data_IF_579530033087
#
_entry.id   IF_579530033087
#
_cell.length_a   1.000
_cell.length_b   1.000
_cell.length_c   1.000
_cell.angle_alpha   90.00
_cell.angle_beta   90.00
_cell.angle_gamma   90.00
#
_symmetry.space_group_name_H-M   'P 1'
#
loop_
_entity.id
_entity.type
_entity.pdbx_description
1 polymer ?
#
# COMPACT_ATOMS: atom_id res chain seq x y z
N UNK A 1 45.34 -49.37 -12.68
CA UNK A 1 45.32 -48.39 -11.88
C UNK A 1 43.72 -47.24 -12.65
N UNK A 2 43.11 -47.69 -13.14
CA UNK A 2 42.08 -47.20 -13.67
C UNK A 2 41.28 -46.96 -13.69
N UNK A 3 40.38 -47.87 -12.66
CA UNK A 3 39.22 -47.57 -11.90
C UNK A 3 39.17 -46.78 -10.59
N UNK A 4 40.42 -46.69 -9.91
CA UNK A 4 40.69 -45.35 -8.82
C UNK A 4 40.07 -44.37 -9.32
N UNK A 5 40.84 -43.47 -10.65
CA UNK A 5 40.24 -42.65 -11.11
C UNK A 5 39.06 -41.80 -11.67
N UNK A 6 38.09 -43.02 -12.24
CA UNK A 6 36.82 -42.73 -12.54
C UNK A 6 36.01 -42.64 -11.13
N UNK A 7 35.67 -43.39 -9.75
CA UNK A 7 35.23 -42.92 -8.45
C UNK A 7 35.60 -41.84 -8.17
N UNK A 8 36.64 -41.23 -8.14
CA UNK A 8 37.14 -39.92 -7.62
C UNK A 8 36.39 -38.83 -8.56
N UNK A 9 36.62 -38.78 -9.82
CA UNK A 9 35.68 -37.86 -11.06
C UNK A 9 34.11 -37.61 -10.33
N UNK A 10 33.71 -39.08 -10.52
CA UNK A 10 32.16 -39.27 -10.02
C UNK A 10 31.66 -38.55 -8.80
N UNK A 11 32.60 -38.96 -7.45
CA UNK A 11 31.99 -38.39 -6.36
C UNK A 11 32.44 -36.86 -6.59
N UNK A 12 33.61 -36.02 -6.74
CA UNK A 12 33.74 -34.91 -7.39
C UNK A 12 32.63 -34.15 -8.07
N UNK A 13 31.79 -34.62 -9.43
CA UNK A 13 30.80 -33.82 -9.88
C UNK A 13 29.38 -34.39 -8.61
N UNK A 14 29.08 -34.97 -8.07
CA UNK A 14 27.98 -34.91 -7.24
C UNK A 14 28.20 -34.10 -5.88
N UNK A 15 29.24 -34.02 -5.58
CA UNK A 15 29.45 -32.63 -4.85
C UNK A 15 29.18 -31.28 -5.37
N UNK A 16 29.76 -31.04 -6.66
CA UNK A 16 29.25 -30.17 -7.39
C UNK A 16 27.78 -29.88 -7.83
N UNK A 17 27.17 -30.93 -7.87
CA UNK A 17 26.01 -30.75 -8.00
C UNK A 17 24.83 -30.53 -6.94
N UNK A 18 25.12 -31.41 -6.03
CA UNK A 18 24.84 -31.16 -4.83
C UNK A 18 24.64 -29.84 -4.50
N UNK A 19 25.66 -28.99 -4.19
CA UNK A 19 26.61 -27.49 -4.10
C UNK A 19 25.34 -26.55 -4.69
N UNK A 20 25.47 -27.10 -6.30
CA UNK A 20 24.74 -26.22 -7.15
C UNK A 20 23.63 -26.08 -7.05
N UNK A 21 22.75 -27.33 -6.38
CA UNK A 21 21.68 -27.76 -6.15
C UNK A 21 20.72 -26.52 -4.79
N UNK A 22 21.84 -26.70 -3.65
CA UNK A 22 21.67 -25.94 -2.54
C UNK A 22 21.84 -24.56 -3.29
N UNK A 23 23.18 -23.90 -3.76
CA UNK A 23 22.96 -22.73 -4.08
C UNK A 23 21.75 -21.80 -5.01
N UNK A 24 21.31 -23.09 -5.92
CA UNK A 24 20.05 -22.67 -6.21
C UNK A 24 19.02 -22.65 -5.88
N UNK A 25 18.37 -23.51 -4.74
CA UNK A 25 17.47 -23.42 -3.82
C UNK A 25 17.61 -22.47 -2.69
N UNK A 26 18.54 -21.98 -2.76
CA UNK A 26 18.83 -20.36 -2.26
C UNK A 26 18.63 -19.15 -2.96
N UNK A 27 18.84 -19.30 -4.13
CA UNK A 27 19.10 -18.28 -4.83
C UNK A 27 17.25 -18.30 -5.43
N UNK A 28 16.77 -19.69 -5.65
CA UNK A 28 15.16 -19.55 -5.97
C UNK A 28 14.02 -19.59 -4.65
N UNK A 29 14.64 -19.46 -3.50
CA UNK A 29 13.51 -19.35 -2.30
C UNK A 29 12.99 -18.32 -2.79
N UNK A 30 11.80 -18.78 -3.27
CA UNK A 30 10.44 -18.48 -3.30
C UNK A 30 9.97 -17.05 -2.48
N UNK A 31 10.86 -15.53 -2.61
CA UNK A 31 9.97 -14.49 -2.43
C UNK A 31 8.90 -14.57 -3.09
N UNK A 32 7.76 -14.52 -2.05
CA UNK A 32 6.36 -13.98 -2.32
C UNK A 32 6.71 -13.06 -2.96
N UNK A 33 6.35 -13.54 -4.51
CA UNK A 33 6.52 -12.69 -5.67
C UNK A 33 4.99 -12.49 -5.90
N UNK A 34 4.84 -11.23 -5.40
CA UNK A 34 3.48 -9.80 -5.89
C UNK A 34 3.31 -10.12 -7.02
N UNK A 35 1.99 -11.08 -7.97
CA UNK A 35 1.73 -10.37 -9.23
C UNK A 35 0.66 -8.77 -9.25
N UNK A 36 0.67 -7.95 -9.84
CA UNK A 36 -0.09 -6.70 -9.92
C UNK A 36 -1.60 -7.61 -10.40
N UNK A 37 -2.67 -6.93 -10.06
CA UNK A 37 -3.59 -7.09 -10.60
C UNK A 37 -3.82 -5.66 -11.55
N UNK A 38 -4.32 -6.37 -13.08
CA UNK A 38 -4.83 -5.21 -13.93
C UNK A 38 -5.48 -4.09 -13.78
N UNK A 39 -6.30 -4.15 -12.59
CA UNK A 39 -7.13 -3.46 -12.03
C UNK A 39 -6.79 -2.10 -11.54
N UNK A 40 -7.03 -1.19 -11.36
CA UNK A 40 -6.91 -0.26 -10.20
C UNK A 40 -8.33 0.33 -9.57
N UNK A 41 -8.36 0.16 -8.06
CA UNK A 41 -9.49 0.68 -7.36
C UNK A 41 -8.93 1.67 -6.95
N UNK A 42 -10.84 2.44 -6.79
CA UNK A 42 -10.50 3.73 -5.99
C UNK A 42 -11.59 3.93 -4.89
N UNK A 43 -10.87 4.47 -3.85
CA UNK A 43 -11.90 4.72 -2.45
C UNK A 43 -11.84 5.99 -2.59
N UNK A 44 -13.16 6.39 -2.38
CA UNK A 44 -13.03 7.74 -1.74
C UNK A 44 -13.47 7.59 0.00
N UNK A 45 -12.88 8.79 0.75
CA UNK A 45 -12.23 8.38 1.96
C UNK A 45 -12.91 9.69 3.27
N UNK A 46 -13.11 9.49 3.98
CA UNK A 46 -13.35 10.62 4.57
C UNK A 46 -12.80 10.78 6.32
N UNK A 47 -11.81 11.52 6.73
CA UNK A 47 -11.16 10.93 8.25
C UNK A 47 -10.62 12.53 8.61
N UNK A 48 -10.52 12.42 9.76
CA UNK A 48 -9.68 13.75 10.46
C UNK A 48 -8.69 13.21 10.84
N UNK A 49 -7.87 14.82 10.91
CA UNK A 49 -6.27 14.80 11.29
C UNK A 49 -6.28 15.76 12.24
N UNK A 50 -5.38 16.04 13.23
CA UNK A 50 -4.50 16.74 13.89
C UNK A 50 -3.44 17.26 13.20
N UNK A 51 -3.45 18.86 13.26
CA UNK A 51 -2.12 19.51 13.25
C UNK A 51 -1.11 19.48 14.21
N UNK A 52 0.12 20.20 13.92
CA UNK A 52 0.85 20.28 15.03
C UNK A 52 0.40 20.95 16.89
N UNK A 53 -0.67 22.07 16.47
CA UNK A 53 -1.57 22.54 17.23
C UNK A 53 -2.95 21.81 17.42
N UNK A 54 -2.73 20.61 17.53
CA UNK A 54 -4.00 19.86 17.81
C UNK A 54 -5.42 20.28 16.96
N UNK A 55 -5.16 20.89 15.77
CA UNK A 55 -6.39 21.76 15.22
C UNK A 55 -6.99 20.42 14.68
N UNK A 56 -7.85 20.32 14.63
CA UNK A 56 -8.59 18.81 14.08
C UNK A 56 -9.15 19.79 12.19
N UNK A 57 -8.88 18.57 11.15
CA UNK A 57 -9.81 19.34 10.11
C UNK A 57 -9.80 18.09 9.27
N UNK A 58 -11.18 18.14 8.57
CA UNK A 58 -11.57 16.65 8.11
C UNK A 58 -10.86 16.41 6.76
N UNK A 59 -10.61 15.46 6.29
CA UNK A 59 -10.04 15.63 4.80
C UNK A 59 -11.19 14.51 3.75
N UNK A 60 -11.71 14.79 2.77
CA UNK A 60 -11.77 13.92 1.68
C UNK A 60 -11.32 13.72 0.79
N UNK A 61 -10.73 12.23 0.58
CA UNK A 61 -9.30 11.96 -0.41
C UNK A 61 -9.71 10.88 -1.29
N UNK A 62 -9.69 10.80 -2.54
CA UNK A 62 -9.51 9.88 -3.50
C UNK A 62 -8.09 8.73 -2.82
N UNK A 63 -8.33 8.00 -2.89
CA UNK A 63 -7.23 6.83 -3.07
C UNK A 63 -7.27 5.77 -4.21
N UNK A 64 -6.43 5.75 -4.73
CA UNK A 64 -6.28 4.89 -6.03
C UNK A 64 -5.34 3.98 -5.37
N UNK A 65 -5.49 2.51 -5.76
CA UNK A 65 -4.70 1.32 -5.17
C UNK A 65 -4.69 0.37 -6.03
N UNK A 66 -3.79 -0.60 -6.23
CA UNK A 66 -3.58 -1.56 -6.99
C UNK A 66 -3.38 -2.86 -5.75
N UNK A 67 -4.31 -4.03 -6.25
CA UNK A 67 -4.10 -5.20 -5.40
C UNK A 67 -3.08 -5.90 -6.18
N UNK A 68 -2.75 -7.16 -5.29
CA UNK A 68 -1.41 -7.80 -5.74
C UNK A 68 -1.74 -8.90 -5.47
N UNK A 69 -1.32 -10.05 -6.22
CA UNK A 69 -2.20 -11.86 -5.53
C UNK A 69 -0.31 -12.18 -5.64
N UNK A 70 -0.76 -13.20 -4.82
CA UNK A 70 0.31 -14.03 -3.99
C UNK A 70 0.22 -15.43 -4.77
N UNK A 71 0.57 -16.01 -5.99
CA UNK A 71 0.61 -16.97 -6.66
C UNK A 71 0.55 -18.50 -5.38
N UNK A 72 1.99 -18.24 -4.65
CA UNK A 72 2.29 -18.96 -3.92
C UNK A 72 0.95 -19.18 -2.66
N UNK A 73 0.83 -18.25 -2.55
CA UNK A 73 -0.34 -18.55 -0.86
C UNK A 73 -1.92 -18.51 -1.38
N UNK A 74 -2.10 -18.82 -2.82
CA UNK A 74 -3.39 -18.65 -3.62
C UNK A 74 -4.56 -17.29 -2.75
N UNK A 75 -3.71 -16.65 -2.18
CA UNK A 75 -4.65 -15.81 -2.05
C UNK A 75 -4.42 -14.10 -2.07
N UNK A 76 -5.46 -13.87 -2.18
CA UNK A 76 -5.96 -12.36 -2.90
C UNK A 76 -7.01 -11.97 -1.62
N UNK A 77 -6.98 -10.89 -1.17
CA UNK A 77 -7.38 -9.84 -0.35
C UNK A 77 -8.64 -9.23 -1.22
N UNK A 78 -10.05 -9.71 -0.52
CA UNK A 78 -10.94 -8.77 -1.13
C UNK A 78 -10.73 -7.69 -1.26
N UNK A 79 -11.85 -6.99 -2.24
CA UNK A 79 -11.62 -5.37 -2.36
C UNK A 79 -11.87 -4.70 -1.30
N UNK A 80 -12.64 -4.89 -0.55
CA UNK A 80 -13.10 -4.53 0.99
C UNK A 80 -11.62 -4.59 1.91
N UNK A 81 -10.95 -5.80 2.17
CA UNK A 81 -9.63 -5.73 2.98
C UNK A 81 -8.72 -5.02 2.73
N UNK A 82 -8.46 -5.52 0.96
CA UNK A 82 -7.21 -4.47 0.69
C UNK A 82 -7.66 -3.06 0.85
N UNK A 83 -9.14 -2.25 0.60
CA UNK A 83 -9.34 -1.18 1.07
C UNK A 83 -9.43 -0.31 2.24
N UNK A 84 -9.54 -1.94 2.63
CA UNK A 84 -9.21 -1.13 4.90
C UNK A 84 -7.52 -1.22 4.56
N UNK A 85 -6.81 -1.93 4.47
CA UNK A 85 -5.39 -1.93 4.49
C UNK A 85 -4.89 -0.62 3.91
N UNK A 86 -5.34 -0.31 2.64
CA UNK A 86 -4.49 0.91 2.28
C UNK A 86 -5.29 2.13 3.15
N UNK A 87 -6.72 2.00 3.36
CA UNK A 87 -7.21 3.16 4.11
C UNK A 87 -6.41 3.56 5.18
N UNK A 88 -6.15 2.78 6.09
CA UNK A 88 -5.48 2.57 7.28
C UNK A 88 -4.23 3.18 7.12
N UNK A 89 -3.10 2.86 6.05
CA UNK A 89 -1.65 3.30 6.07
C UNK A 89 -2.08 4.83 4.91
N UNK A 90 -3.04 5.43 4.63
CA UNK A 90 -3.12 6.62 4.28
C UNK A 90 -3.30 7.69 5.31
N UNK A 91 -4.43 6.82 6.06
CA UNK A 91 -4.90 7.67 7.28
C UNK A 91 -3.51 7.92 8.18
N UNK A 92 -2.62 6.83 8.61
CA UNK A 92 -1.81 7.16 9.67
C UNK A 92 -0.67 7.85 8.76
N UNK A 93 -0.40 7.86 7.81
CA UNK A 93 0.42 8.61 6.94
C UNK A 93 0.50 10.16 7.29
N UNK A 94 -1.09 10.48 6.96
CA UNK A 94 -1.92 11.99 6.88
C UNK A 94 -1.38 12.35 8.43
N UNK A 95 -1.83 11.20 9.44
CA UNK A 95 -1.60 11.94 10.63
C UNK A 95 -0.29 12.15 10.79
N UNK A 96 0.39 11.19 10.71
CA UNK A 96 1.93 11.39 11.10
C UNK A 96 2.69 12.92 10.12
N UNK A 97 2.33 12.45 9.38
CA UNK A 97 1.96 14.08 8.36
C UNK A 97 1.68 15.74 8.93
N UNK A 98 0.30 15.58 9.68
CA UNK A 98 0.31 16.72 10.25
C UNK A 98 0.60 16.97 11.28
N UNK A 99 0.42 16.02 12.31
CA UNK A 99 1.26 16.41 12.99
C UNK A 99 2.29 16.89 13.21
N UNK A 100 3.02 16.95 12.33
CA UNK A 100 4.47 17.56 12.10
C UNK A 100 3.68 19.06 11.55
N UNK A 101 3.20 19.81 11.15
CA UNK A 101 2.88 20.88 10.00
C UNK A 101 2.28 21.85 11.20
N UNK A 102 1.90 22.78 11.08
CA UNK A 102 1.32 24.10 12.00
C UNK A 102 0.30 24.26 11.33
N UNK A 103 -0.76 24.40 11.52
CA UNK A 103 -2.13 24.28 11.45
C UNK A 103 -2.60 25.65 10.14
N UNK A 104 -1.73 26.97 10.49
CA UNK A 104 -1.72 27.88 9.55
C UNK A 104 -1.24 27.95 8.34
N UNK A 105 0.05 26.87 8.26
CA UNK A 105 0.72 26.35 7.01
C UNK A 105 -0.44 25.25 6.11
N UNK A 106 -0.67 24.37 7.03
CA UNK A 106 -1.45 23.23 6.10
C UNK A 106 -2.92 24.01 5.42
N UNK A 107 -3.52 25.23 6.48
CA UNK A 107 -4.65 25.64 5.49
C UNK A 107 -4.05 26.61 3.95
N UNK A 108 -2.87 26.38 3.64
CA UNK A 108 -2.84 27.41 2.48
C UNK A 108 -2.20 26.50 1.28
N UNK A 109 -2.49 26.92 -0.11
CA UNK A 109 -2.19 26.17 -1.02
C UNK A 109 -0.85 25.45 -1.06
N UNK A 110 0.17 26.01 -0.40
CA UNK A 110 1.49 25.36 -0.73
C UNK A 110 1.61 24.26 0.81
N UNK A 111 1.21 24.23 2.04
CA UNK A 111 1.19 23.96 2.85
C UNK A 111 0.43 22.47 2.64
N UNK A 112 -0.56 22.89 1.95
CA UNK A 112 -1.58 21.09 1.53
C UNK A 112 -0.35 20.47 0.76
N UNK A 113 0.27 21.15 -0.39
CA UNK A 113 1.05 20.45 -0.99
C UNK A 113 2.33 19.59 -0.41
N UNK A 114 3.14 20.31 0.72
CA UNK A 114 4.05 20.08 1.78
C UNK A 114 3.10 18.81 2.16
N UNK A 115 1.83 19.11 3.23
CA UNK A 115 1.32 17.93 3.87
C UNK A 115 1.25 16.24 2.88
N UNK A 116 0.79 16.87 1.84
CA UNK A 116 0.56 16.02 0.66
C UNK A 116 2.27 15.08 0.58
N UNK A 117 3.18 16.22 0.46
CA UNK A 117 4.41 15.43 0.09
C UNK A 117 4.88 14.61 1.18
N UNK A 118 4.78 15.06 2.02
CA UNK A 118 5.43 14.19 3.24
C UNK A 118 4.62 12.79 3.52
N UNK A 119 3.02 12.72 3.61
CA UNK A 119 2.38 11.80 3.57
C UNK A 119 2.65 10.71 2.81
N UNK A 120 2.79 10.94 1.15
CA UNK A 120 3.60 10.27 0.25
C UNK A 120 4.90 9.66 0.51
N UNK A 121 5.55 10.16 1.22
CA UNK A 121 7.22 9.27 1.70
C UNK A 121 6.30 8.34 2.31
N UNK A 122 6.10 8.73 3.24
CA UNK A 122 5.22 7.24 4.11
C UNK A 122 4.76 6.44 3.77
N UNK A 123 3.24 6.46 2.93
CA UNK A 123 2.84 6.53 1.94
C UNK A 123 3.71 5.40 1.23
N UNK A 124 4.72 5.87 0.41
CA UNK A 124 5.59 4.47 -0.48
C UNK A 124 6.96 4.02 0.53
N UNK A 125 7.00 4.39 1.90
CA UNK A 125 7.27 3.52 2.63
C UNK A 125 7.05 2.34 3.23
N UNK A 126 5.59 2.49 3.45
CA UNK A 126 4.67 1.41 3.78
C UNK A 126 4.20 0.10 3.21
N UNK A 127 3.80 0.89 1.64
CA UNK A 127 3.58 0.32 0.77
C UNK A 127 4.34 -0.44 -0.28
N UNK A 128 5.11 -1.07 0.16
CA UNK A 128 6.07 -1.86 -0.69
C UNK A 128 5.79 -3.02 -1.02
N UNK A 129 5.47 -3.58 -2.63
CA UNK A 129 4.68 -4.42 -2.92
C UNK A 129 5.49 -6.30 -2.75
N UNK A 130 6.46 -5.86 -1.78
CA UNK A 130 7.28 -7.05 -1.27
C UNK A 130 7.01 -8.00 -0.09
N UNK A 131 5.96 -7.04 0.69
CA UNK A 131 5.38 -7.13 1.52
C UNK A 131 3.62 -7.23 2.00
N UNK A 132 3.02 -5.94 0.84
CA UNK A 132 2.14 -6.02 1.22
C UNK A 132 0.76 -6.60 0.10
N UNK A 133 -0.15 -6.71 0.16
CA UNK A 133 -1.20 -7.35 -0.74
C UNK A 133 -1.94 -6.15 -1.79
N UNK A 134 -1.68 -5.11 -0.87
CA UNK A 134 -2.26 -3.98 -1.75
C UNK A 134 -0.88 -2.88 -2.10
N UNK A 135 -1.13 -1.97 -2.70
CA UNK A 135 -0.42 -0.53 -2.94
C UNK A 135 -0.91 0.08 -3.29
N UNK A 136 -0.65 1.56 -2.55
CA UNK A 136 -1.59 2.53 -2.70
C UNK A 136 -0.21 3.66 -4.37
N UNK A 137 -1.54 3.70 -5.11
CA UNK A 137 -0.44 4.24 -6.39
C UNK A 137 -0.94 5.38 -6.18
N UNK A 138 -1.45 6.03 -5.66
CA UNK A 138 -1.92 8.15 -5.77
C UNK A 138 -2.62 8.38 -4.49
N UNK A 139 -2.61 9.49 -4.25
CA UNK A 139 -3.53 10.16 -3.24
C UNK A 139 -4.20 11.16 -4.11
N UNK A 140 -5.62 11.65 -3.69
CA UNK A 140 -5.76 12.79 -4.31
C UNK A 140 -6.95 13.42 -3.22
N UNK A 141 -6.42 14.95 -2.56
CA UNK A 141 -7.07 15.45 -1.69
C UNK A 141 -7.84 16.20 -2.93
N UNK A 142 -9.66 15.71 -2.07
CA UNK A 142 -10.53 16.40 -2.92
C UNK A 142 -11.60 17.92 -1.84
N UNK A 143 -11.16 17.73 -0.93
CA UNK A 143 -11.34 18.81 0.20
C UNK A 143 -10.78 18.57 1.67
N UNK A 144 -10.62 19.90 2.28
CA UNK A 144 -10.16 19.97 3.26
C UNK A 144 -10.95 20.28 4.02
N UNK A 145 -11.59 20.50 5.34
CA UNK A 145 -12.72 21.04 6.05
C UNK A 145 -11.98 21.61 7.21
N UNK A 146 -11.71 22.87 7.51
CA UNK A 146 -11.18 23.28 8.87
C UNK A 146 -12.31 23.23 9.95
N UNK A 147 -11.87 22.84 11.05
CA UNK A 147 -13.22 22.84 12.18
C UNK A 147 -13.91 21.94 12.08
N UNK A 148 -13.98 20.70 11.69
CA UNK A 148 -15.41 19.90 11.64
C UNK A 148 -16.13 19.85 12.54
N UNK A 149 -17.42 20.00 12.71
CA UNK A 149 -18.29 19.22 13.27
C UNK A 149 -17.69 18.59 14.60
N UNK A 150 -17.97 19.03 16.12
CA UNK A 150 -17.71 17.93 16.98
C UNK A 150 -18.48 16.82 17.26
N UNK A 151 -19.41 16.69 16.16
CA UNK A 151 -20.20 15.82 16.32
C UNK A 151 -19.83 14.63 15.25
N UNK A 152 -19.21 15.18 14.10
CA UNK A 152 -18.59 14.18 12.58
C UNK A 152 -16.96 14.20 13.22
N UNK A 153 -16.24 14.28 14.37
CA UNK A 153 -14.76 14.32 14.47
C UNK A 153 -14.93 12.75 14.92
N UNK A 154 -14.48 12.06 14.46
CA UNK A 154 -13.51 10.65 14.68
C UNK A 154 -14.06 9.52 13.69
N UNK A 155 -14.61 9.69 12.87
CA UNK A 155 -16.20 9.05 12.15
C UNK A 155 -14.86 8.66 10.93
N UNK A 156 -13.93 7.77 10.87
CA UNK A 156 -13.26 7.67 9.10
C UNK A 156 -14.25 6.68 8.23
N UNK A 157 -15.00 7.46 7.41
CA UNK A 157 -16.00 6.59 6.25
C UNK A 157 -14.87 6.67 4.89
N UNK A 158 -15.30 5.42 4.57
CA UNK A 158 -14.51 4.81 3.58
C UNK A 158 -15.71 4.37 2.42
N UNK A 159 -15.96 4.89 1.08
CA UNK A 159 -16.92 4.93 0.12
C UNK A 159 -16.00 4.03 -1.01
N UNK A 160 -16.57 3.01 -1.55
CA UNK A 160 -15.62 2.09 -2.80
C UNK A 160 -16.18 2.63 -4.12
N UNK A 161 -15.61 3.40 -5.07
CA UNK A 161 -16.09 3.66 -6.55
C UNK A 161 -15.93 2.81 -6.92
N UNK A 162 -16.46 1.81 -7.60
CA UNK A 162 -16.49 1.29 -8.58
C UNK A 162 -17.10 1.72 -9.70
N UNK A 163 -16.10 1.76 -11.25
CA UNK A 163 -16.46 2.17 -12.17
C UNK A 163 -17.11 0.94 -13.14
N UNK A 164 -18.71 0.51 -12.72
CA UNK A 164 -18.80 0.07 -13.57
C UNK A 164 -20.38 0.85 -13.69
N UNK A 165 -20.86 1.71 -14.30
CA UNK A 165 -22.64 1.98 -14.89
C UNK A 165 -22.31 3.06 -15.23
N UNK A 166 -21.92 3.16 -16.78
CA UNK A 166 -22.32 4.34 -17.94
C UNK A 166 -23.96 3.88 -17.73
N UNK A 167 -24.92 3.99 -16.46
CA UNK A 167 -26.57 3.91 -16.64
C UNK A 167 -26.68 4.70 -14.99
N UNK A 168 -26.79 6.02 -15.33
CA UNK A 168 -27.38 6.71 -14.14
C UNK A 168 -28.51 6.24 -13.61
N UNK A 169 -28.87 5.36 -12.19
CA UNK A 169 -29.98 5.03 -11.44
C UNK A 169 -29.79 6.00 -10.54
N UNK A 170 -30.29 7.03 -9.90
CA UNK A 170 -30.26 7.43 -8.96
C UNK A 170 -31.22 6.60 -8.25
N UNK A 171 -30.98 6.49 -7.03
CA UNK A 171 -32.10 5.80 -6.23
C UNK A 171 -31.66 6.23 -5.04
N UNK A 172 -33.13 7.11 -4.42
CA UNK A 172 -33.06 7.60 -3.33
C UNK A 172 -32.68 6.97 -1.40
#
# INVERSE_FOLDING_TARGET
MTGKLEIKVAFFVIVVLISAGLLFSHLFRQKDVYIAEEKINTAQVFFDVASKEDRIFEMEVNINYQRYRNPSKHFILSVDEAGDHVFNTVLDAYREAASNIPFSEIVTEEGKKLLNEKAWEEIESLSEPSHEPAKVTSVNIKKMTPDPDPESVGRPTMFFLNEESGDAKAGI
#
